data_IF_571948424257
#
_entry.id   IF_571948424257
#
_cell.length_a   1.000
_cell.length_b   1.000
_cell.length_c   1.000
_cell.angle_alpha   90.00
_cell.angle_beta   90.00
_cell.angle_gamma   90.00
#
_symmetry.space_group_name_H-M   'P 1'
#
loop_
_entity.id
_entity.type
_entity.pdbx_description
1 polymer ?
#
# COMPACT_ATOMS: atom_id res chain seq x y z
N UNK A 1 -48.00 -23.46 -35.71
CA UNK A 1 -47.42 -23.23 -34.41
C UNK A 1 -45.78 -22.96 -35.16
N UNK A 2 -45.19 -21.66 -35.07
CA UNK A 2 -44.24 -21.23 -35.57
C UNK A 2 -43.23 -21.11 -34.34
N UNK A 3 -41.80 -21.68 -33.71
CA UNK A 3 -41.33 -21.14 -32.90
C UNK A 3 -40.46 -20.06 -33.68
N UNK A 4 -40.30 -19.02 -33.01
CA UNK A 4 -39.46 -17.85 -33.11
C UNK A 4 -37.91 -18.05 -32.38
N UNK A 5 -37.06 -18.35 -33.20
CA UNK A 5 -35.27 -18.33 -31.85
C UNK A 5 -35.02 -17.09 -32.66
N UNK A 6 -34.52 -16.43 -31.47
CA UNK A 6 -33.58 -15.01 -31.66
C UNK A 6 -32.33 -15.87 -31.47
N UNK A 7 -31.89 -14.73 -32.56
CA UNK A 7 -29.99 -14.94 -32.20
C UNK A 7 -29.62 -13.83 -31.60
N UNK A 8 -29.19 -14.40 -30.24
CA UNK A 8 -28.17 -13.16 -29.54
C UNK A 8 -26.57 -12.96 -30.67
N UNK A 9 -26.65 -11.45 -31.18
CA UNK A 9 -25.29 -12.13 -31.24
C UNK A 9 -24.35 -11.01 -30.43
N UNK A 10 -23.59 -11.54 -29.33
CA UNK A 10 -22.61 -11.32 -28.92
C UNK A 10 -21.23 -10.84 -29.64
N UNK A 11 -21.63 -9.10 -29.40
CA UNK A 11 -20.26 -8.47 -30.22
C UNK A 11 -19.32 -8.57 -28.91
N UNK A 12 -17.99 -8.98 -28.81
CA UNK A 12 -16.65 -8.88 -28.05
C UNK A 12 -16.66 -8.07 -28.21
N UNK A 13 -16.43 -6.82 -27.73
CA UNK A 13 -15.27 -6.01 -27.35
C UNK A 13 -14.03 -5.96 -26.42
N UNK A 14 -13.37 -6.39 -27.30
CA UNK A 14 -11.77 -6.90 -27.00
C UNK A 14 -11.19 -5.78 -26.42
N UNK A 15 -10.73 -4.98 -25.31
CA UNK A 15 -10.30 -3.38 -25.02
C UNK A 15 -9.13 -3.29 -25.36
N UNK A 16 -9.04 -2.10 -25.94
CA UNK A 16 -8.38 -1.24 -26.91
C UNK A 16 -6.99 -0.73 -26.50
N UNK A 17 -6.61 -1.59 -24.98
CA UNK A 17 -5.51 -1.63 -24.22
C UNK A 17 -4.34 -2.48 -24.35
N UNK A 18 -4.31 -3.79 -25.00
CA UNK A 18 -3.55 -4.84 -25.56
C UNK A 18 -3.03 -4.53 -26.84
N UNK A 19 -3.54 -3.20 -27.22
CA UNK A 19 -3.01 -2.72 -29.21
C UNK A 19 -1.81 -1.70 -28.94
N UNK A 20 -2.00 -1.00 -27.15
CA UNK A 20 -1.01 0.20 -27.75
C UNK A 20 0.39 -0.74 -27.24
N UNK A 21 0.78 -1.89 -26.88
CA UNK A 21 1.72 -2.20 -26.15
C UNK A 21 3.48 -2.82 -27.32
N UNK A 22 2.03 -2.86 -28.64
CA UNK A 22 2.76 -3.65 -29.26
C UNK A 22 3.34 -2.80 -30.70
N UNK A 23 3.39 -1.64 -30.70
CA UNK A 23 3.53 -0.70 -31.86
C UNK A 23 5.13 0.41 -31.03
N UNK A 24 5.74 -0.29 -30.14
CA UNK A 24 6.47 0.78 -30.09
C UNK A 24 8.73 0.07 -30.04
N UNK A 25 8.41 -1.37 -30.70
CA UNK A 25 9.70 -2.15 -30.19
C UNK A 25 10.08 -2.41 -32.14
N UNK A 26 10.72 -0.98 -32.33
CA UNK A 26 11.73 -1.28 -33.48
C UNK A 26 12.69 0.46 -33.72
N UNK A 27 13.59 0.47 -32.59
CA UNK A 27 13.69 1.33 -32.66
C UNK A 27 15.53 1.07 -31.91
N UNK A 28 16.26 0.75 -32.67
CA UNK A 28 17.47 0.27 -32.13
C UNK A 28 17.60 1.35 -31.36
N UNK A 29 18.60 1.14 -29.93
CA UNK A 29 19.25 2.11 -29.09
C UNK A 29 20.40 0.98 -29.07
N UNK A 30 21.55 2.30 -28.91
CA UNK A 30 22.84 2.08 -29.15
C UNK A 30 23.70 2.17 -27.57
N UNK A 31 24.10 1.49 -27.37
CA UNK A 31 24.59 0.85 -26.12
C UNK A 31 25.76 2.03 -25.88
N UNK A 32 25.50 3.10 -24.75
CA UNK A 32 26.35 3.43 -24.11
C UNK A 32 26.89 3.65 -22.47
N UNK A 33 28.19 2.89 -22.26
CA UNK A 33 28.47 2.99 -21.41
C UNK A 33 28.15 3.15 -20.37
N UNK A 34 28.51 2.19 -18.76
CA UNK A 34 28.13 1.44 -17.69
C UNK A 34 28.60 2.92 -16.88
N UNK A 35 27.66 3.97 -16.15
CA UNK A 35 28.26 4.43 -14.76
C UNK A 35 28.35 3.72 -14.21
N UNK A 36 29.05 3.97 -12.76
CA UNK A 36 29.41 2.97 -11.60
C UNK A 36 27.55 3.10 -10.75
N UNK A 37 26.71 2.37 -9.96
CA UNK A 37 26.30 2.32 -9.26
C UNK A 37 26.39 3.05 -7.95
N UNK A 38 25.42 4.06 -7.75
CA UNK A 38 25.56 4.32 -5.72
C UNK A 38 25.32 3.54 -5.64
N UNK A 39 26.05 3.37 -3.88
CA UNK A 39 25.64 2.42 -2.72
C UNK A 39 24.56 2.85 -2.61
N UNK A 40 23.58 1.65 -2.22
CA UNK A 40 22.27 1.35 -1.99
C UNK A 40 22.32 2.17 -0.32
N UNK A 41 21.24 2.86 0.01
CA UNK A 41 21.03 2.95 1.37
C UNK A 41 20.31 1.93 2.15
N UNK A 42 21.05 1.42 3.16
CA UNK A 42 20.20 0.69 3.86
C UNK A 42 18.90 0.39 4.71
N UNK A 43 17.95 -0.50 4.26
CA UNK A 43 16.40 -0.45 4.17
C UNK A 43 16.16 -0.32 5.56
N UNK A 44 15.17 0.86 6.09
CA UNK A 44 14.23 0.82 7.06
C UNK A 44 13.49 -0.40 7.01
N UNK A 45 12.53 -0.96 7.77
CA UNK A 45 11.71 -2.01 8.20
C UNK A 45 10.77 -1.11 7.83
N UNK A 46 9.72 -1.29 7.01
CA UNK A 46 8.04 -0.86 6.52
C UNK A 46 6.97 -1.67 6.88
N UNK A 47 6.52 -1.64 8.54
CA UNK A 47 5.70 -2.62 9.38
C UNK A 47 4.68 -2.84 7.70
N UNK A 48 3.76 -3.62 8.27
CA UNK A 48 2.69 -4.14 7.65
C UNK A 48 2.02 -3.58 7.90
N UNK A 49 0.63 -2.84 7.23
CA UNK A 49 -0.72 -2.53 8.07
C UNK A 49 -0.08 -1.10 7.86
N UNK A 50 0.51 -0.38 7.61
CA UNK A 50 0.91 0.55 6.84
C UNK A 50 0.77 0.08 5.13
N UNK A 51 -0.33 0.65 4.30
CA UNK A 51 -0.57 0.59 2.97
C UNK A 51 1.45 1.05 2.14
N UNK A 52 1.89 0.00 1.49
CA UNK A 52 3.07 -0.41 0.69
C UNK A 52 3.82 -0.92 1.58
N UNK A 53 3.82 -2.49 1.98
CA UNK A 53 4.46 -3.36 2.34
C UNK A 53 5.03 -3.75 0.77
N UNK A 54 6.63 -3.32 1.32
CA UNK A 54 7.32 -3.96 0.31
C UNK A 54 7.58 -2.60 -1.12
N UNK A 55 7.55 -1.43 -0.61
CA UNK A 55 8.25 -0.49 -2.15
C UNK A 55 9.64 -1.05 -2.37
N UNK A 56 9.75 -1.99 -3.33
CA UNK A 56 10.81 -2.26 -3.52
C UNK A 56 11.61 -1.41 -4.77
N UNK A 57 11.43 -0.27 -3.97
CA UNK A 57 11.92 1.25 -5.10
C UNK A 57 13.10 0.62 -5.23
N UNK A 58 13.96 0.39 -6.38
CA UNK A 58 15.04 0.86 -6.62
C UNK A 58 16.60 0.22 -5.83
N UNK A 59 16.43 -1.44 -5.90
CA UNK A 59 18.29 -1.81 -6.56
C UNK A 59 17.91 -3.17 -6.85
N UNK A 60 17.76 -3.67 -7.98
CA UNK A 60 17.69 -4.65 -8.68
C UNK A 60 19.24 -4.57 -9.37
N UNK A 61 20.00 -5.67 -9.01
CA UNK A 61 21.17 -5.97 -8.85
C UNK A 61 22.50 -5.75 -7.75
N UNK A 62 22.40 -5.40 -6.36
CA UNK A 62 22.97 -5.61 -5.19
C UNK A 62 23.24 -7.11 -4.84
N UNK A 63 24.53 -7.51 -4.80
CA UNK A 63 24.56 -8.54 -4.28
C UNK A 63 24.50 -8.48 -3.28
N UNK A 64 23.65 -9.41 -2.06
CA UNK A 64 23.70 -10.04 -0.74
C UNK A 64 25.52 -9.44 -0.24
N UNK A 65 26.21 -8.06 0.37
CA UNK A 65 26.83 -8.51 1.22
C UNK A 65 27.04 -8.98 2.31
N UNK A 66 26.98 -10.01 2.33
CA UNK A 66 27.60 -10.12 3.75
C UNK A 66 28.29 -9.45 4.48
N UNK A 67 27.81 -9.01 5.57
CA UNK A 67 28.19 -8.17 6.89
C UNK A 67 29.38 -9.39 7.62
N UNK A 68 30.54 -9.59 7.14
CA UNK A 68 30.94 -10.27 7.88
C UNK A 68 31.60 -8.99 9.47
N UNK A 69 30.23 -8.72 10.14
CA UNK A 69 30.43 -7.76 11.09
C UNK A 69 29.96 -9.06 12.64
N UNK A 70 30.53 -9.23 13.45
CA UNK A 70 30.12 -10.10 13.97
C UNK A 70 28.67 -10.49 14.94
N UNK A 71 27.43 -11.22 14.36
CA UNK A 71 26.47 -11.46 14.51
C UNK A 71 25.98 -10.93 16.03
N UNK A 72 25.53 -10.22 16.50
CA UNK A 72 24.77 -10.13 17.91
C UNK A 72 24.36 -11.63 17.47
N UNK A 73 23.51 -12.25 18.31
CA UNK A 73 22.93 -13.50 18.38
C UNK A 73 21.22 -12.74 18.31
N UNK A 74 20.43 -12.59 16.99
CA UNK A 74 18.79 -12.48 17.16
C UNK A 74 18.24 -12.93 18.34
N UNK A 75 17.43 -11.71 19.16
CA UNK A 75 16.75 -12.73 20.30
C UNK A 75 15.84 -13.56 20.11
N UNK A 76 15.32 -14.25 18.73
CA UNK A 76 14.26 -14.99 17.95
C UNK A 76 14.78 -16.27 16.84
N UNK A 77 16.51 -15.98 16.60
CA UNK A 77 16.55 -16.95 16.02
C UNK A 77 16.23 -18.74 16.07
N UNK A 78 15.73 -18.57 17.35
CA UNK A 78 15.12 -20.22 17.73
C UNK A 78 13.82 -20.20 17.08
N UNK A 79 12.93 -19.34 16.93
CA UNK A 79 11.82 -19.19 16.59
C UNK A 79 10.90 -19.50 14.81
N UNK A 80 12.40 -19.45 13.86
CA UNK A 80 12.55 -20.29 13.13
C UNK A 80 12.86 -21.30 12.99
N UNK A 81 11.93 -22.54 12.11
CA UNK A 81 11.84 -23.49 11.62
C UNK A 81 13.71 -23.92 10.92
N UNK A 82 14.98 -24.56 11.72
CA UNK A 82 16.36 -24.97 11.35
C UNK A 82 16.47 -24.82 9.84
N UNK A 83 15.22 -25.67 9.18
CA UNK A 83 15.42 -25.74 7.39
C UNK A 83 14.96 -24.35 6.80
N UNK A 84 14.33 -23.71 7.18
CA UNK A 84 13.91 -22.07 6.56
C UNK A 84 16.03 -21.46 6.76
N UNK A 85 16.57 -21.75 7.50
CA UNK A 85 18.06 -20.87 7.37
C UNK A 85 18.55 -21.66 7.43
N UNK A 86 18.86 -22.80 6.77
CA UNK A 86 19.38 -23.42 5.57
C UNK A 86 19.77 -23.36 4.19
N UNK A 87 18.81 -22.20 3.97
CA UNK A 87 18.64 -22.61 2.26
C UNK A 87 18.90 -20.45 1.75
N UNK A 88 20.11 -21.03 0.91
CA UNK A 88 20.41 -19.56 0.23
C UNK A 88 19.32 -19.23 -0.64
N UNK A 89 19.26 -17.72 -0.65
CA UNK A 89 17.71 -16.91 -1.62
C UNK A 89 16.27 -17.28 -0.96
N UNK A 90 15.71 -18.16 0.22
CA UNK A 90 15.09 -17.84 1.26
C UNK A 90 15.31 -17.08 2.15
N UNK A 91 14.26 -15.92 2.18
CA UNK A 91 13.92 -15.35 3.92
C UNK A 91 12.33 -15.27 4.07
N UNK A 92 12.19 -15.48 5.62
CA UNK A 92 11.24 -15.55 6.27
C UNK A 92 10.96 -14.31 7.55
N UNK A 93 10.02 -13.97 7.12
CA UNK A 93 9.92 -12.69 8.39
C UNK A 93 8.74 -12.48 8.91
N UNK A 94 8.55 -12.69 10.28
CA UNK A 94 7.44 -12.28 11.29
C UNK A 94 7.11 -10.90 11.82
N UNK A 95 6.37 -10.24 11.57
CA UNK A 95 5.54 -9.33 12.69
C UNK A 95 4.62 -9.04 12.90
N UNK A 96 4.71 -8.69 14.29
CA UNK A 96 3.72 -8.52 15.06
C UNK A 96 2.91 -7.18 15.27
N UNK A 97 2.29 -6.86 14.93
CA UNK A 97 1.75 -5.15 14.97
C UNK A 97 0.67 -5.30 16.43
N UNK A 98 0.45 -4.75 17.39
CA UNK A 98 -0.86 -4.59 18.46
C UNK A 98 -0.83 -2.99 18.60
N UNK A 99 -2.20 -2.52 18.94
CA UNK A 99 -2.57 -1.81 19.40
C UNK A 99 -3.73 -1.47 20.97
N UNK A 100 -3.67 -0.36 21.60
CA UNK A 100 -4.70 -0.16 22.20
C UNK A 100 -4.97 1.45 22.03
N UNK A 101 -6.32 1.08 21.80
CA UNK A 101 -6.75 2.62 21.09
C UNK A 101 -7.70 2.79 22.40
N UNK A 102 -8.35 3.93 22.60
CA UNK A 102 -9.35 4.64 23.63
C UNK A 102 -10.17 5.89 22.82
N UNK A 103 -11.60 5.76 22.25
CA UNK A 103 -12.08 6.62 22.38
C UNK A 103 -12.30 7.84 23.37
N UNK A 104 -11.63 8.96 23.46
CA UNK A 104 -11.36 9.15 24.57
C UNK A 104 -12.11 10.64 24.77
N UNK A 105 -13.47 10.90 23.59
CA UNK A 105 -14.29 11.99 23.46
C UNK A 105 -15.27 11.60 21.84
N UNK A 106 -16.58 11.72 21.80
CA UNK A 106 -17.01 11.78 20.86
C UNK A 106 -17.69 10.53 20.56
N UNK A 107 -17.86 10.29 18.58
CA UNK A 107 -18.10 9.41 17.91
C UNK A 107 -18.85 9.07 17.74
N UNK A 108 -19.54 7.98 17.70
CA UNK A 108 -20.90 7.72 17.00
C UNK A 108 -22.09 6.95 18.66
N UNK A 109 -20.92 7.22 19.66
CA UNK A 109 -21.86 6.98 20.87
C UNK A 109 -20.93 7.55 22.05
N UNK A 110 -22.14 7.58 23.38
CA UNK A 110 -20.96 8.22 24.24
C UNK A 110 -20.47 7.94 25.33
N UNK A 111 -20.00 6.45 24.77
CA UNK A 111 -19.40 5.74 25.72
C UNK A 111 -18.08 5.72 25.63
N UNK A 112 -17.01 6.26 26.39
CA UNK A 112 -15.55 5.59 25.81
C UNK A 112 -15.30 4.52 25.77
N UNK A 113 -14.98 4.11 24.85
CA UNK A 113 -14.50 2.54 24.29
C UNK A 113 -12.86 2.37 24.29
N UNK A 114 -12.13 1.40 25.01
CA UNK A 114 -10.84 1.43 24.70
C UNK A 114 -10.92 -0.54 24.10
N UNK A 115 -10.02 -0.27 23.11
CA UNK A 115 -9.92 -1.63 22.49
C UNK A 115 -8.25 -1.76 22.38
N UNK A 116 -8.13 -3.52 22.10
CA UNK A 116 -7.06 -3.84 21.90
C UNK A 116 -6.71 -4.29 20.70
N UNK A 117 -6.20 -4.45 19.48
CA UNK A 117 -6.03 -5.12 18.23
C UNK A 117 -4.68 -5.99 18.09
N UNK A 118 -4.25 -6.69 17.52
CA UNK A 118 -3.04 -7.37 17.24
C UNK A 118 -3.01 -7.85 15.62
N UNK A 119 -2.11 -8.01 15.16
CA UNK A 119 -1.94 -7.93 13.69
C UNK A 119 -0.51 -9.00 13.40
N UNK A 120 -0.53 -10.27 13.32
CA UNK A 120 0.83 -10.97 12.81
C UNK A 120 0.68 -11.57 11.55
N UNK A 121 2.07 -10.91 10.64
CA UNK A 121 2.13 -10.92 9.39
C UNK A 121 2.93 -12.24 9.41
N UNK A 122 2.97 -12.45 8.16
CA UNK A 122 4.08 -14.19 8.07
C UNK A 122 4.89 -13.78 6.43
N UNK A 123 5.56 -13.14 6.39
CA UNK A 123 6.24 -13.16 4.73
C UNK A 123 7.43 -14.63 4.63
N UNK A 124 7.32 -14.63 3.27
CA UNK A 124 8.61 -16.42 3.06
C UNK A 124 9.03 -15.20 1.42
N UNK A 125 9.82 -15.22 1.27
CA UNK A 125 10.43 -14.73 0.05
C UNK A 125 11.01 -15.44 -0.54
N UNK A 126 11.60 -16.06 -2.10
CA UNK A 126 11.73 -16.86 -2.64
C UNK A 126 13.16 -16.01 -3.73
N UNK A 127 14.24 -15.69 -4.06
CA UNK A 127 15.07 -15.41 -4.81
C UNK A 127 15.47 -16.55 -5.84
N UNK A 128 15.13 -16.63 -6.89
CA UNK A 128 15.32 -17.89 -8.23
C UNK A 128 17.13 -17.56 -8.24
N UNK A 129 17.77 -16.47 -8.06
CA UNK A 129 19.17 -16.61 -8.34
C UNK A 129 19.71 -17.54 -7.37
N UNK A 130 19.77 -16.41 -6.19
CA UNK A 130 20.36 -17.33 -4.82
C UNK A 130 20.09 -18.53 -4.91
N UNK A 131 19.01 -19.10 -4.99
CA UNK A 131 18.28 -20.29 -4.83
C UNK A 131 19.22 -21.37 -5.81
N UNK A 132 20.49 -20.99 -6.72
CA UNK A 132 20.85 -21.83 -8.10
C UNK A 132 19.55 -22.35 -9.32
N UNK A 133 18.38 -21.23 -9.09
CA UNK A 133 17.33 -21.95 -10.24
C UNK A 133 17.50 -20.92 -11.69
N UNK A 134 16.84 -19.69 -11.27
CA UNK A 134 17.51 -18.68 -12.92
C UNK A 134 17.62 -17.45 -12.22
N UNK A 135 18.26 -16.77 -13.42
CA UNK A 135 18.41 -14.93 -12.85
C UNK A 135 16.98 -14.50 -13.17
N UNK A 136 16.84 -13.38 -12.25
CA UNK A 136 15.88 -12.35 -12.40
C UNK A 136 14.47 -12.60 -11.76
N UNK A 137 14.14 -14.09 -10.70
CA UNK A 137 12.99 -13.77 -10.40
C UNK A 137 12.45 -14.32 -9.04
N UNK A 138 11.54 -13.82 -8.35
CA UNK A 138 11.31 -13.57 -7.12
C UNK A 138 9.93 -14.11 -6.78
N UNK A 139 9.82 -15.12 -5.90
CA UNK A 139 8.39 -15.56 -5.18
C UNK A 139 8.17 -15.12 -4.23
N UNK A 140 7.14 -14.95 -3.77
CA UNK A 140 6.71 -14.02 -2.57
C UNK A 140 5.40 -14.81 -1.97
N UNK A 141 4.88 -15.36 -0.50
CA UNK A 141 3.77 -15.50 0.18
C UNK A 141 3.64 -14.89 1.50
N UNK A 142 2.84 -14.01 1.45
CA UNK A 142 2.54 -13.26 2.66
C UNK A 142 0.82 -14.43 3.67
N UNK A 143 1.04 -14.56 4.83
CA UNK A 143 0.13 -14.74 5.60
C UNK A 143 -0.11 -13.96 6.43
N UNK A 144 -1.79 -13.62 6.96
CA UNK A 144 -1.99 -12.69 8.29
C UNK A 144 -2.55 -13.31 9.10
N UNK A 145 -2.16 -12.61 10.12
CA UNK A 145 -3.68 -13.38 11.34
C UNK A 145 -3.97 -12.16 11.97
N UNK A 146 -5.35 -11.59 12.42
CA UNK A 146 -5.53 -10.61 12.99
C UNK A 146 -6.59 -11.30 14.22
N UNK A 147 -6.83 -10.67 15.71
CA UNK A 147 -7.31 -10.22 16.78
C UNK A 147 -7.55 -8.91 17.42
N UNK A 148 -8.83 -9.31 17.97
CA UNK A 148 -9.02 -7.97 18.78
C UNK A 148 -10.28 -7.70 18.60
N UNK A 149 -10.66 -6.47 19.09
CA UNK A 149 -11.77 -5.55 18.93
C UNK A 149 -11.36 -4.18 18.05
N UNK A 150 -11.91 -3.79 16.80
CA UNK A 150 -12.28 -2.57 16.08
C UNK A 150 -12.82 -1.53 16.78
N UNK A 151 -13.24 -0.83 16.34
CA UNK A 151 -13.15 0.47 17.29
C UNK A 151 -14.37 1.67 16.36
N UNK A 152 -13.74 1.46 14.51
CA UNK A 152 -14.29 2.44 14.04
C UNK A 152 -15.66 1.80 13.62
N UNK A 153 -16.07 0.38 13.25
CA UNK A 153 -17.38 0.47 13.06
C UNK A 153 -18.41 0.84 14.19
N UNK A 154 -17.98 0.44 15.49
CA UNK A 154 -18.97 0.53 16.74
C UNK A 154 -18.59 1.79 17.73
N UNK A 155 -17.84 2.76 17.65
CA UNK A 155 -17.35 3.46 18.10
C UNK A 155 -17.13 4.65 17.70
N UNK A 156 -16.69 5.04 16.40
CA UNK A 156 -15.83 6.12 15.85
C UNK A 156 -16.73 6.44 14.68
N UNK A 157 -17.14 5.73 13.63
CA UNK A 157 -17.83 5.71 12.61
C UNK A 157 -17.16 6.15 11.69
N UNK A 158 -15.81 6.13 11.50
CA UNK A 158 -15.32 7.02 10.36
C UNK A 158 -14.99 6.45 8.96
N UNK A 159 -15.03 6.83 8.00
CA UNK A 159 -14.82 6.15 6.64
C UNK A 159 -13.02 6.32 6.40
N UNK A 160 -12.73 6.55 6.76
CA UNK A 160 -11.50 7.01 6.55
C UNK A 160 -10.12 5.80 7.26
N UNK A 161 -10.96 4.60 8.10
CA UNK A 161 -10.53 3.99 9.24
C UNK A 161 -8.83 4.87 9.74
N UNK A 162 -9.53 5.13 11.08
CA UNK A 162 -8.33 5.71 11.72
C UNK A 162 -6.93 4.78 11.92
N UNK A 163 -7.23 3.66 11.75
CA UNK A 163 -6.17 2.65 11.74
C UNK A 163 -6.42 1.68 10.81
N UNK A 164 -5.26 1.67 10.43
CA UNK A 164 -4.84 0.52 8.80
C UNK A 164 -5.02 -0.74 9.44
N UNK A 165 -5.00 -1.60 10.44
CA UNK A 165 -5.64 -2.71 11.42
C UNK A 165 -7.01 -2.70 11.94
N UNK A 166 -7.34 -1.38 12.09
CA UNK A 166 -8.93 -1.74 12.28
C UNK A 166 -10.37 -2.60 11.63
N UNK A 167 -9.51 -3.05 10.65
CA UNK A 167 -10.51 -3.78 9.48
C UNK A 167 -10.73 -4.78 10.43
N UNK A 168 -12.41 -5.03 10.43
CA UNK A 168 -13.00 -6.10 11.18
C UNK A 168 -13.17 -6.98 10.40
N UNK A 169 -12.71 -8.32 10.86
CA UNK A 169 -12.24 -9.41 10.49
C UNK A 169 -13.91 -10.41 10.21
N UNK A 170 -13.87 -10.61 9.14
CA UNK A 170 -15.43 -11.91 9.48
C UNK A 170 -15.33 -12.83 9.90
N UNK A 171 -13.93 -13.69 10.27
CA UNK A 171 -14.00 -14.31 11.86
C UNK A 171 -12.49 -13.88 12.55
N UNK A 172 -12.60 -13.37 13.97
CA UNK A 172 -11.34 -13.50 14.44
C UNK A 172 -10.85 -14.26 14.81
N UNK A 173 -9.44 -14.45 14.78
CA UNK A 173 -8.69 -15.29 14.77
C UNK A 173 -8.51 -16.40 13.77
N UNK A 174 -8.84 -16.05 12.56
CA UNK A 174 -8.40 -16.52 11.05
C UNK A 174 -6.98 -16.66 10.81
N UNK A 175 -6.40 -17.28 10.29
CA UNK A 175 -4.72 -17.60 9.57
C UNK A 175 -5.51 -17.18 7.63
N UNK A 176 -5.18 -16.22 7.48
CA UNK A 176 -5.70 -15.37 6.20
C UNK A 176 -4.25 -15.77 4.75
N UNK A 177 -4.45 -16.27 3.70
CA UNK A 177 -3.58 -16.28 2.82
C UNK A 177 -3.48 -14.68 1.67
N UNK A 178 -2.70 -14.14 2.31
CA UNK A 178 -2.91 -12.98 1.63
C UNK A 178 -2.58 -12.73 0.71
N UNK A 179 -1.53 -12.71 0.52
CA UNK A 179 -0.70 -12.45 -1.03
C UNK A 179 -0.08 -14.12 -1.18
N UNK A 180 0.27 -14.62 -2.90
CA UNK A 180 0.98 -15.24 -3.08
C UNK A 180 1.45 -14.85 -5.25
N UNK A 181 2.89 -14.29 -5.21
CA UNK A 181 2.74 -14.21 -7.01
C UNK A 181 4.51 -14.28 -6.82
N UNK A 182 4.85 -14.40 -8.24
CA UNK A 182 5.81 -14.50 -8.86
C UNK A 182 6.06 -13.03 -9.47
N UNK A 183 7.37 -12.53 -9.62
CA UNK A 183 7.50 -11.47 -10.35
C UNK A 183 8.64 -11.93 -11.35
N UNK A 184 9.34 -11.30 -12.28
CA UNK A 184 10.18 -11.84 -12.76
C UNK A 184 11.36 -10.63 -13.84
N UNK A 185 12.17 -9.95 -13.64
CA UNK A 185 13.01 -8.99 -14.03
C UNK A 185 13.60 -9.42 -15.91
N UNK A 186 13.07 -8.72 -16.44
CA UNK A 186 13.67 -8.86 -17.92
C UNK A 186 14.75 -7.80 -18.39
N UNK A 187 15.43 -8.02 -19.49
CA UNK A 187 16.31 -6.75 -19.51
C UNK A 187 17.07 -5.82 -18.87
N UNK A 188 17.85 -6.42 -18.06
CA UNK A 188 18.23 -6.19 -16.51
C UNK A 188 18.02 -4.86 -15.57
N UNK A 189 16.36 -5.22 -15.57
CA UNK A 189 15.69 -4.87 -14.47
C UNK A 189 14.79 -3.79 -15.21
N UNK A 190 14.96 -3.34 -16.80
CA UNK A 190 14.05 -2.74 -17.29
C UNK A 190 12.31 -2.92 -17.41
N UNK A 191 12.32 -4.17 -17.46
CA UNK A 191 10.96 -4.48 -17.34
C UNK A 191 10.72 -5.59 -17.01
N UNK A 192 9.52 -5.08 -15.47
CA UNK A 192 9.66 -6.50 -14.27
C UNK A 192 8.35 -6.59 -14.44
N UNK A 193 7.95 -7.75 -14.54
CA UNK A 193 6.32 -8.67 -14.80
C UNK A 193 5.97 -9.10 -13.61
N UNK A 194 4.87 -9.36 -12.94
CA UNK A 194 4.16 -9.90 -11.57
C UNK A 194 3.01 -10.07 -11.78
N UNK A 195 2.44 -11.55 -10.99
CA UNK A 195 1.46 -12.47 -11.32
C UNK A 195 1.31 -13.28 -10.46
N UNK A 196 0.55 -13.12 -9.70
CA UNK A 196 -0.83 -13.77 -8.72
C UNK A 196 -1.77 -12.94 -8.07
N UNK A 197 -1.74 -13.41 -6.85
CA UNK A 197 -2.56 -12.59 -5.73
C UNK A 197 -1.81 -11.93 -5.47
N UNK A 198 -2.19 -10.25 -5.39
CA UNK A 198 -1.29 -9.31 -5.31
C UNK A 198 -2.27 -7.59 -4.05
N UNK A 199 -1.48 -7.25 -2.90
CA UNK A 199 -1.86 -6.37 -2.97
C UNK A 199 -1.51 -4.90 -3.87
N UNK A 200 -2.67 -4.41 -4.36
CA UNK A 200 -2.23 -3.82 -5.62
C UNK A 200 -1.90 -2.17 -4.54
N UNK A 201 -2.00 -2.10 -3.63
CA UNK A 201 -1.12 -1.03 -3.41
C UNK A 201 0.16 -0.55 -3.03
N UNK A 202 0.48 -2.21 -3.02
CA UNK A 202 2.19 -2.42 -2.54
C UNK A 202 2.85 -1.52 -3.64
N UNK A 203 2.08 -1.33 -5.08
CA UNK A 203 2.85 -1.43 -6.11
C UNK A 203 2.40 -0.04 -6.97
N UNK A 204 1.28 0.60 -6.81
CA UNK A 204 0.28 1.90 -7.34
C UNK A 204 -0.48 2.65 -5.99
N UNK A 205 -0.17 3.68 -6.35
CA UNK A 205 -0.86 5.08 -5.20
C UNK A 205 -0.82 5.07 -4.13
N UNK A 206 0.65 4.18 -3.68
CA UNK A 206 1.40 4.28 -3.03
C UNK A 206 2.06 5.82 -2.28
N UNK A 207 2.01 6.45 -0.97
CA UNK A 207 2.55 7.21 -0.70
C UNK A 207 3.80 6.80 0.61
N UNK A 208 4.70 6.98 0.18
CA UNK A 208 6.52 6.91 1.22
C UNK A 208 6.30 7.32 2.51
N UNK A 209 5.95 8.65 2.86
CA UNK A 209 6.21 9.18 3.49
C UNK A 209 4.80 9.00 4.63
N UNK A 210 4.13 8.81 4.43
CA UNK A 210 2.35 8.36 4.56
C UNK A 210 2.79 7.18 5.30
N UNK A 211 3.38 6.37 5.22
CA UNK A 211 3.33 4.93 5.34
C UNK A 211 3.45 4.52 7.15
N UNK A 212 3.60 5.56 8.19
CA UNK A 212 3.74 5.40 9.24
C UNK A 212 2.78 5.65 9.82
N UNK A 213 1.94 6.66 9.28
CA UNK A 213 0.69 6.92 9.88
C UNK A 213 -0.27 6.16 10.03
N UNK A 214 -1.38 6.16 10.87
CA UNK A 214 -2.09 5.00 11.74
C UNK A 214 -3.32 5.08 10.58
N UNK A 215 -4.02 6.09 10.34
CA UNK A 215 -4.92 6.32 9.29
C UNK A 215 -4.64 6.09 8.34
N UNK A 216 -5.22 4.61 7.78
CA UNK A 216 -5.50 4.02 6.38
C UNK A 216 -5.30 5.09 4.78
N UNK A 217 -5.93 5.84 5.15
CA UNK A 217 -5.86 7.27 3.50
C UNK A 217 -4.59 7.94 3.74
N UNK A 218 -3.85 7.97 4.44
CA UNK A 218 -2.39 8.83 4.45
C UNK A 218 -1.78 7.65 3.35
N UNK A 219 -1.74 6.38 3.68
CA UNK A 219 -1.07 5.58 2.32
C UNK A 219 -1.90 5.42 1.24
N UNK A 220 -2.84 5.63 1.33
CA UNK A 220 -3.56 5.75 -0.57
C UNK A 220 -4.98 6.95 -0.39
N UNK A 221 -5.49 6.79 -1.53
CA UNK A 221 -6.40 7.70 -1.76
C UNK A 221 -7.38 6.72 -1.26
N UNK A 222 -8.86 7.16 -0.51
CA UNK A 222 -10.05 6.13 -0.72
C UNK A 222 -11.15 6.45 -1.91
N UNK A 223 -10.63 7.26 -2.81
CA UNK A 223 -11.04 7.57 -3.72
C UNK A 223 -10.93 6.13 -4.94
N UNK A 224 -10.08 5.58 -4.84
CA UNK A 224 -9.72 4.36 -5.75
C UNK A 224 -9.85 2.93 -5.34
N UNK A 225 -10.63 2.21 -5.84
CA UNK A 225 -11.41 1.14 -5.18
C UNK A 225 -10.58 0.09 -5.66
N UNK A 226 -9.41 -0.09 -4.64
CA UNK A 226 -8.34 -0.82 -4.94
C UNK A 226 -8.50 -2.84 -4.76
N UNK A 227 -7.80 -3.42 -5.05
CA UNK A 227 -7.32 -4.73 -4.58
C UNK A 227 -6.60 -4.42 -3.50
N UNK A 228 -6.72 -4.56 -2.19
CA UNK A 228 -5.71 -3.81 -1.40
C UNK A 228 -5.82 -4.81 0.01
N UNK A 229 -5.18 -5.01 0.77
CA UNK A 229 -5.57 -5.57 1.89
C UNK A 229 -6.76 -5.14 2.90
N UNK A 230 -7.70 -5.84 3.73
CA UNK A 230 -7.80 -6.92 3.69
C UNK A 230 -8.24 -7.97 2.49
N UNK A 231 -7.88 -7.40 1.37
CA UNK A 231 -8.88 -7.90 0.23
C UNK A 231 -7.74 -8.05 -1.30
N UNK A 232 -6.84 -8.50 -1.31
CA UNK A 232 -6.15 -8.41 -2.23
C UNK A 232 -6.65 -9.33 -3.77
N UNK A 233 -6.12 -8.92 -4.61
CA UNK A 233 -6.57 -9.62 -5.78
C UNK A 233 -5.68 -10.34 -6.47
N UNK A 234 -6.60 -11.22 -7.81
CA UNK A 234 -5.59 -12.02 -8.56
C UNK A 234 -5.32 -10.66 -9.85
N UNK A 235 -4.11 -10.67 -10.00
CA UNK A 235 -3.69 -9.75 -11.01
C UNK A 235 -2.71 -10.31 -12.02
N UNK A 236 -2.65 -9.47 -12.92
CA UNK A 236 -0.99 -9.37 -13.43
C UNK A 236 -0.70 -7.55 -13.71
N UNK A 237 0.45 -7.62 -13.07
CA UNK A 237 1.49 -6.15 -13.03
C UNK A 237 2.42 -6.06 -14.25
N UNK A 238 2.26 -4.36 -14.68
CA UNK A 238 4.61 -4.44 -15.44
C UNK A 238 5.09 -3.07 -14.81
N UNK A 239 6.01 -3.03 -14.72
CA UNK A 239 6.61 -2.12 -14.15
C UNK A 239 8.08 -1.75 -15.43
N UNK A 240 7.94 -0.41 -15.97
CA UNK A 240 8.50 -0.17 -17.07
C UNK A 240 9.65 0.87 -16.82
N UNK A 241 11.06 0.58 -16.47
CA UNK A 241 11.63 1.76 -16.04
C UNK A 241 12.20 2.17 -17.21
N UNK A 242 11.63 3.65 -17.62
CA UNK A 242 11.59 4.24 -19.11
C UNK A 242 13.06 5.00 -18.58
N UNK A 243 13.67 5.50 -17.29
CA UNK A 243 14.66 6.24 -17.54
C UNK A 243 14.97 6.02 -16.09
N UNK A 244 16.47 6.10 -15.63
CA UNK A 244 16.49 6.11 -14.11
C UNK A 244 16.08 6.27 -13.12
N UNK A 245 15.12 7.98 -13.87
CA UNK A 245 14.50 8.99 -12.80
C UNK A 245 12.71 8.67 -13.50
N UNK A 246 12.30 8.02 -14.11
CA UNK A 246 10.93 7.98 -14.74
C UNK A 246 10.67 6.34 -15.00
N UNK A 247 9.76 6.26 -13.96
CA UNK A 247 9.20 4.64 -14.51
C UNK A 247 7.73 4.48 -14.82
N UNK A 248 6.73 3.94 -15.75
CA UNK A 248 5.26 3.74 -16.43
C UNK A 248 5.08 2.04 -15.69
N UNK A 249 4.07 2.48 -14.74
CA UNK A 249 3.51 0.83 -13.92
C UNK A 249 1.68 0.70 -14.57
N UNK A 250 1.94 -0.57 -14.81
CA UNK A 250 0.45 -0.95 -15.29
C UNK A 250 -0.09 -2.48 -14.91
N UNK A 251 -0.96 -2.61 -14.22
CA UNK A 251 -1.94 -3.36 -13.70
C UNK A 251 -3.38 -3.78 -14.39
N UNK A 252 -3.79 -5.01 -14.08
CA UNK A 252 -5.27 -5.81 -14.16
C UNK A 252 -5.26 -6.68 -13.26
N UNK A 253 -6.04 -6.33 -12.46
CA UNK A 253 -7.17 -7.16 -11.54
C UNK A 253 -8.37 -7.63 -11.54
N UNK A 254 -8.56 -8.64 -10.48
CA UNK A 254 -9.84 -9.03 -10.69
C UNK A 254 -10.33 -7.91 -9.77
N UNK A 255 -11.65 -7.84 -10.36
CA UNK A 255 -12.65 -6.44 -10.05
C UNK A 255 -13.18 -6.72 -8.94
N UNK A 256 -13.10 -8.00 -8.21
CA UNK A 256 -14.62 -8.27 -7.43
C UNK A 256 -14.20 -8.01 -5.94
N UNK A 257 -12.40 -8.08 -5.56
CA UNK A 257 -12.19 -7.41 -3.86
C UNK A 257 -12.43 -5.88 -3.96
N UNK A 258 -12.33 -4.93 -4.81
CA UNK A 258 -12.37 -3.60 -5.23
C UNK A 258 -14.31 -3.46 -4.79
N UNK A 259 -14.98 -4.48 -4.69
CA UNK A 259 -16.39 -4.20 -4.86
C UNK A 259 -16.72 -5.21 -3.43
N UNK A 260 -16.12 -5.32 -2.22
CA UNK A 260 -15.80 -6.27 -0.99
C UNK A 260 -15.64 -7.17 -0.95
N UNK A 261 -15.40 -7.71 -1.87
CA UNK A 261 -15.51 -9.49 -1.96
C UNK A 261 -14.45 -10.49 -1.32
N UNK A 262 -14.69 -10.56 -0.23
CA UNK A 262 -13.42 -11.23 0.66
C UNK A 262 -12.69 -12.21 0.01
N UNK A 263 -11.41 -12.09 -0.37
CA UNK A 263 -10.53 -12.43 -1.21
C UNK A 263 -9.61 -13.18 0.14
N UNK A 264 -8.98 -12.34 0.96
CA UNK A 264 -7.85 -12.55 2.19
C UNK A 264 -7.89 -14.01 2.68
N UNK A 265 -8.61 -14.55 2.85
CA UNK A 265 -8.88 -16.32 3.15
C UNK A 265 -8.66 -17.46 2.07
N UNK A 266 -8.48 -16.89 0.50
CA UNK A 266 -8.51 -17.64 -0.22
C UNK A 266 -7.70 -18.02 -1.26
N UNK A 267 -7.62 -17.95 -2.08
CA UNK A 267 -6.70 -18.31 -3.41
C UNK A 267 -6.93 -16.92 -4.56
N UNK A 268 -7.86 -16.30 -4.26
CA UNK A 268 -8.66 -16.03 -5.39
C UNK A 268 -9.68 -15.97 -6.42
N UNK A 269 -9.24 -17.29 -7.07
CA UNK A 269 -10.07 -17.94 -8.45
C UNK A 269 -11.22 -17.96 -8.30
N UNK A 270 -12.25 -18.23 -7.01
CA UNK A 270 -13.75 -18.44 -6.80
C UNK A 270 -14.16 -16.57 -7.05
N UNK A 271 -13.53 -15.98 -7.13
CA UNK A 271 -14.04 -14.52 -7.42
C UNK A 271 -13.88 -13.68 -8.54
N UNK A 272 -12.70 -14.72 -9.33
CA UNK A 272 -12.26 -14.57 -10.79
C UNK A 272 -13.05 -14.04 -11.53
N UNK A 273 -13.25 -12.57 -12.23
CA UNK A 273 -14.00 -12.41 -13.52
C UNK A 273 -15.72 -12.43 -12.96
N UNK A 274 -15.90 -12.54 -11.92
CA UNK A 274 -17.52 -12.38 -11.44
C UNK A 274 -18.07 -10.87 -11.80
N UNK A 275 -17.14 -10.09 -11.32
CA UNK A 275 -17.27 -8.53 -11.27
C UNK A 275 -16.59 -7.34 -12.22
N UNK A 276 -16.35 -8.66 -12.87
CA UNK A 276 -15.27 -7.68 -14.07
C UNK A 276 -13.70 -7.72 -13.68
N UNK A 277 -12.73 -6.53 -14.30
CA UNK A 277 -11.71 -6.46 -13.98
C UNK A 277 -11.18 -4.84 -13.65
N UNK A 278 -10.41 -4.40 -12.76
CA UNK A 278 -9.97 -3.17 -12.66
C UNK A 278 -8.87 -2.88 -13.25
N UNK A 279 -8.23 -1.94 -13.71
CA UNK A 279 -7.21 -1.29 -14.28
C UNK A 279 -6.31 0.17 -13.81
N UNK A 280 -5.40 -0.56 -13.53
CA UNK A 280 -4.46 0.97 -13.16
C UNK A 280 -3.38 1.44 -13.76
N UNK A 281 -3.09 2.29 -13.77
CA UNK A 281 -2.05 3.06 -14.60
C UNK A 281 -1.29 4.27 -13.83
N UNK A 282 -0.01 4.09 -13.65
CA UNK A 282 1.01 5.23 -13.09
C UNK A 282 1.65 5.63 -13.96
N UNK A 283 2.09 6.71 -13.58
CA UNK A 283 3.34 7.38 -14.08
C UNK A 283 4.48 8.04 -12.80
N UNK A 284 5.43 7.36 -12.32
CA UNK A 284 6.43 7.94 -11.36
C UNK A 284 7.66 8.42 -11.48
N UNK A 285 7.60 10.02 -10.80
CA UNK A 285 9.10 10.37 -11.16
C UNK A 285 9.59 10.53 -10.19
N UNK A 286 11.12 10.33 -10.31
CA UNK A 286 11.73 9.97 -8.62
C UNK A 286 13.30 10.91 -8.86
N UNK A 287 12.66 12.38 -8.53
CA UNK A 287 13.93 13.11 -8.68
C UNK A 287 14.96 13.15 -7.85
N UNK A 288 16.41 13.27 -7.92
CA UNK A 288 17.30 13.91 -6.75
C UNK A 288 16.80 15.39 -6.48
N UNK A 289 16.05 16.12 -5.88
CA UNK A 289 16.27 17.54 -5.26
C UNK A 289 17.35 18.36 -4.54
N UNK A 290 17.20 19.60 -4.57
CA UNK A 290 18.49 20.22 -3.67
C UNK A 290 19.64 20.51 -4.56
N UNK A 291 20.74 21.31 -4.08
CA UNK A 291 21.81 21.76 -4.42
C UNK A 291 22.80 20.76 -4.28
N UNK A 292 22.68 19.83 -3.72
CA UNK A 292 23.72 18.52 -3.75
C UNK A 292 23.29 17.73 -4.40
N UNK A 293 21.78 17.73 -4.89
CA UNK A 293 21.43 16.23 -5.25
C UNK A 293 21.18 15.42 -4.45
N UNK A 294 20.77 15.94 -3.12
CA UNK A 294 20.72 14.80 -1.82
C UNK A 294 19.30 14.95 -0.74
N UNK A 295 18.56 15.25 -2.42
CA UNK A 295 16.81 15.53 -1.67
C UNK A 295 16.12 14.50 -2.44
N UNK A 296 15.81 13.33 -2.01
CA UNK A 296 14.93 12.21 -2.58
C UNK A 296 13.84 12.79 -2.81
N UNK A 297 12.72 12.44 -3.60
CA UNK A 297 11.33 12.92 -3.94
C UNK A 297 10.43 11.89 -4.94
N UNK A 298 9.63 11.76 -4.46
CA UNK A 298 8.71 10.48 -5.59
C UNK A 298 7.32 11.41 -5.89
N UNK A 299 7.39 11.68 -7.43
CA UNK A 299 5.68 12.23 -8.01
C UNK A 299 5.32 10.93 -8.54
N UNK A 300 3.87 10.80 -8.89
CA UNK A 300 2.77 9.91 -8.85
C UNK A 300 1.91 10.39 -9.54
N UNK A 301 1.67 10.11 -10.79
CA UNK A 301 0.47 10.51 -10.97
C UNK A 301 -0.66 9.08 -12.15
N UNK A 302 -2.14 9.05 -11.59
CA UNK A 302 -2.11 7.64 -11.80
C UNK A 302 -3.66 7.88 -12.49
N UNK A 303 -3.97 6.84 -13.52
CA UNK A 303 -5.78 6.48 -13.52
C UNK A 303 -6.30 5.18 -13.52
N UNK A 304 -7.43 4.53 -12.69
CA UNK A 304 -8.00 3.77 -12.95
C UNK A 304 -9.20 3.60 -13.91
N UNK A 305 -9.68 2.13 -14.58
CA UNK A 305 -11.01 1.92 -14.50
C UNK A 305 -11.35 0.85 -14.00
N UNK A 306 -12.88 0.72 -14.01
CA UNK A 306 -13.27 -0.60 -13.53
C UNK A 306 -14.31 -0.76 -14.51
N UNK A 307 -14.17 -2.63 -15.22
CA UNK A 307 -15.16 -2.73 -16.15
C UNK A 307 -16.89 -3.07 -15.55
N UNK A 308 -17.28 -3.28 -14.32
CA UNK A 308 -18.31 -3.41 -13.78
C UNK A 308 -19.37 -2.31 -13.44
N UNK A 309 -20.36 -2.53 -13.75
CA UNK A 309 -21.84 -1.63 -13.44
C UNK A 309 -21.88 -1.26 -12.00
N UNK A 310 -21.84 -0.37 -11.66
CA UNK A 310 -22.08 0.54 -10.00
C UNK A 310 -23.53 1.27 -10.33
N UNK A 311 -24.12 0.81 -9.20
CA UNK A 311 -25.10 1.87 -8.37
C UNK A 311 -25.63 2.98 -8.94
N UNK A 312 -25.92 3.49 -9.42
CA UNK A 312 -26.31 5.29 -9.29
C UNK A 312 -26.68 5.94 -8.03
N UNK A 313 -25.99 6.10 -7.46
CA UNK A 313 -26.05 7.13 -6.34
C UNK A 313 -26.82 8.03 -6.45
N UNK A 314 -26.90 9.16 -7.34
CA UNK A 314 -26.88 10.16 -7.55
C UNK A 314 -29.17 9.94 -8.36
N UNK A 315 -29.31 9.14 -8.37
CA UNK A 315 -30.44 9.20 -8.64
C UNK A 315 -31.49 7.51 -7.73
N UNK A 316 -29.99 7.00 -7.44
CA UNK A 316 -31.04 5.88 -6.32
C UNK A 316 -31.81 4.94 -7.09
N UNK A 317 -31.62 4.88 -8.24
CA UNK A 317 -31.87 3.48 -9.31
C UNK A 317 -31.41 3.33 -10.26
N UNK A 318 -31.41 2.48 -10.57
CA UNK A 318 -30.26 1.43 -11.85
C UNK A 318 -28.80 1.83 -11.60
N UNK A 319 -28.09 1.51 -12.54
CA UNK A 319 -26.65 1.53 -12.43
C UNK A 319 -26.02 1.91 -13.68
N UNK A 320 -24.75 2.29 -13.57
CA UNK A 320 -23.80 3.29 -14.53
C UNK A 320 -23.16 2.39 -14.84
N UNK A 321 -22.69 2.45 -16.11
CA UNK A 321 -21.33 1.02 -16.66
C UNK A 321 -20.24 1.30 -16.47
N UNK A 322 -19.38 0.98 -15.71
CA UNK A 322 -17.61 1.22 -15.85
C UNK A 322 -17.89 2.58 -14.80
N UNK A 323 -16.93 1.87 -13.95
CA UNK A 323 -16.12 3.61 -13.13
C UNK A 323 -14.81 3.82 -13.21
N UNK A 324 -14.30 5.26 -13.14
CA UNK A 324 -12.88 5.33 -13.06
C UNK A 324 -12.70 6.63 -12.15
N UNK A 325 -11.57 6.70 -12.47
CA UNK A 325 -11.34 7.91 -11.31
C UNK A 325 -9.23 8.03 -11.76
N UNK A 326 -8.55 8.85 -10.78
CA UNK A 326 -7.24 9.59 -10.75
C UNK A 326 -6.84 9.89 -9.23
N UNK A 327 -5.52 9.88 -9.57
CA UNK A 327 -5.00 10.27 -8.27
C UNK A 327 -3.37 10.97 -8.41
N UNK A 328 -3.48 11.78 -8.17
CA UNK A 328 -1.79 12.13 -7.96
C UNK A 328 -1.52 12.15 -6.46
N UNK A 329 -0.20 11.98 -5.94
CA UNK A 329 0.53 11.58 -5.20
C UNK A 329 2.26 12.43 -5.09
N UNK A 330 3.17 12.90 -3.99
CA UNK A 330 4.36 13.44 -3.69
C UNK A 330 4.71 13.33 -2.39
N UNK A 331 5.44 12.52 -2.80
CA UNK A 331 6.63 12.44 -1.25
C UNK A 331 7.83 12.76 -1.53
N UNK A 332 8.51 14.20 -0.63
CA UNK A 332 9.50 14.73 -0.64
C UNK A 332 10.41 15.76 0.34
N UNK A 333 11.66 14.75 0.43
CA UNK A 333 12.15 15.06 1.25
C UNK A 333 13.26 16.68 1.22
N UNK A 334 12.74 17.52 2.16
CA UNK A 334 12.45 18.70 2.24
C UNK A 334 13.91 19.57 2.73
N UNK A 335 14.05 18.85 3.77
CA UNK A 335 15.28 19.21 4.25
C UNK A 335 16.43 18.07 5.07
N UNK A 336 17.49 17.67 4.81
CA UNK A 336 18.37 16.90 5.39
C UNK A 336 19.27 17.16 6.34
N UNK A 337 19.51 16.40 7.61
CA UNK A 337 20.38 16.94 8.38
C UNK A 337 21.92 16.87 8.10
N UNK A 338 22.80 17.93 8.37
CA UNK A 338 24.28 17.99 7.90
C UNK A 338 25.06 16.75 8.66
N UNK A 339 25.69 15.86 7.77
CA UNK A 339 25.97 14.49 8.27
C UNK A 339 25.50 13.48 8.97
N UNK A 340 24.07 13.48 8.36
CA UNK A 340 23.15 12.21 7.97
C UNK A 340 23.68 11.44 6.71
N UNK A 341 24.60 10.97 6.36
CA UNK A 341 24.72 10.82 5.00
C UNK A 341 24.39 9.50 4.72
N UNK A 342 24.63 8.30 5.84
CA UNK A 342 24.51 6.96 6.22
C UNK A 342 22.71 6.60 6.34
N UNK A 343 22.49 7.44 7.36
CA UNK A 343 21.18 7.36 7.66
C UNK A 343 19.83 8.90 7.20
N UNK A 344 19.61 9.22 6.44
CA UNK A 344 19.26 10.19 6.47
C UNK A 344 18.03 10.85 7.45
N UNK A 345 18.66 11.60 8.03
CA UNK A 345 17.81 12.13 8.78
C UNK A 345 17.13 14.08 8.47
N UNK A 346 16.18 13.97 9.00
CA UNK A 346 15.49 15.40 8.36
C UNK A 346 14.26 15.89 8.45
N UNK A 347 13.53 16.27 7.49
CA UNK A 347 12.23 16.72 7.12
C UNK A 347 11.53 16.25 5.75
N UNK A 348 10.66 15.41 5.76
CA UNK A 348 9.86 15.17 4.75
C UNK A 348 8.53 15.86 4.99
N UNK A 349 7.75 15.76 3.31
CA UNK A 349 6.40 16.38 3.33
C UNK A 349 5.88 15.25 2.20
N UNK A 350 4.69 14.84 2.61
CA UNK A 350 4.10 14.21 1.61
C UNK A 350 2.36 15.27 0.96
N UNK A 351 2.18 14.79 -0.43
CA UNK A 351 0.82 15.37 -0.50
C UNK A 351 -0.18 14.54 -1.30
N UNK A 352 -1.28 14.28 -1.36
CA UNK A 352 -1.84 13.13 -2.25
C UNK A 352 -3.62 13.79 -2.60
N UNK A 353 -3.96 13.66 -3.61
CA UNK A 353 -5.43 14.39 -4.36
C UNK A 353 -5.73 12.97 -4.85
N UNK A 354 -6.83 12.36 -4.92
CA UNK A 354 -8.01 11.66 -5.68
C UNK A 354 -9.25 12.40 -5.81
N UNK A 355 -9.57 11.90 -6.84
CA UNK A 355 -11.06 12.02 -7.67
C UNK A 355 -11.76 11.12 -8.35
N UNK A 356 -13.23 10.94 -7.78
CA UNK A 356 -13.94 9.61 -8.75
C UNK A 356 -15.50 10.48 -8.41
N UNK A 357 -15.94 10.15 -9.79
CA UNK A 357 -17.53 10.42 -10.56
C UNK A 357 -18.32 10.38 -9.00
N UNK A 358 -19.12 11.15 -8.56
CA UNK A 358 -19.81 10.99 -7.62
C UNK A 358 -21.46 10.25 -7.65
N UNK A 359 -21.89 10.12 -9.25
CA UNK A 359 -22.53 9.29 -9.25
C UNK A 359 -22.81 7.84 -8.97
N UNK A 360 -21.81 7.09 -8.82
CA UNK A 360 -21.22 5.97 -8.51
C UNK A 360 -19.88 5.41 -7.24
N UNK A 361 -19.86 6.68 -6.33
CA UNK A 361 -18.68 6.30 -5.75
C UNK A 361 -18.98 7.27 -4.29
N UNK A 362 -18.91 6.29 -2.88
CA UNK A 362 -19.41 7.19 -2.02
C UNK A 362 -18.27 7.69 -1.57
N UNK A 363 -16.95 8.02 -1.58
CA UNK A 363 -16.02 8.98 -1.31
C UNK A 363 -15.72 9.43 -3.05
N UNK A 364 -15.59 10.75 -2.85
CA UNK A 364 -15.36 11.02 -4.42
C UNK A 364 -14.39 12.10 -4.80
N UNK A 365 -13.85 13.02 -3.62
CA UNK A 365 -12.76 13.12 -3.59
C UNK A 365 -12.57 13.38 -2.46
N UNK A 366 -10.44 13.30 -2.24
CA UNK A 366 -9.99 13.17 -1.07
C UNK A 366 -8.42 14.35 -1.60
N UNK A 367 -8.37 14.70 -0.58
CA UNK A 367 -6.74 15.61 -0.23
C UNK A 367 -6.09 14.90 1.04
N UNK A 368 -4.76 14.43 1.20
CA UNK A 368 -3.88 14.19 2.15
C UNK A 368 -3.00 14.54 2.46
N UNK A 369 -2.42 15.38 3.43
CA UNK A 369 -0.80 15.75 3.20
C UNK A 369 -0.09 15.72 4.55
N UNK A 370 1.03 15.28 4.95
CA UNK A 370 1.65 15.30 6.07
C UNK A 370 3.52 15.79 6.01
N UNK A 371 3.55 15.85 7.51
CA UNK A 371 5.16 16.00 7.49
C UNK A 371 5.64 15.22 8.62
N UNK A 372 6.59 14.61 7.83
CA UNK A 372 8.08 13.54 8.86
C UNK A 372 8.79 14.09 9.22
N UNK A 373 9.46 14.25 10.21
CA UNK A 373 11.08 14.49 11.18
C UNK A 373 11.16 13.32 11.82
N UNK A 374 12.63 12.34 10.53
CA UNK A 374 13.37 11.73 11.41
C UNK A 374 14.24 12.31 12.18
N UNK A 375 15.03 11.34 13.10
CA UNK A 375 16.14 11.81 14.27
C UNK A 375 15.35 13.53 14.73
N UNK A 376 14.43 14.33 15.35
CA UNK A 376 14.40 15.10 15.67
C UNK A 376 14.85 15.33 17.21
N UNK A 377 15.38 14.23 17.77
CA UNK A 377 15.51 14.59 19.32
C UNK A 377 16.98 12.99 19.23
N UNK A 378 18.37 14.35 19.78
CA UNK A 378 19.17 14.10 19.47
C UNK A 378 19.57 12.43 20.70
N UNK A 379 20.49 12.05 19.40
CA UNK A 379 20.74 10.69 19.91
C UNK A 379 19.40 9.71 19.40
N UNK A 380 18.38 10.13 18.74
CA UNK A 380 17.23 9.23 18.35
C UNK A 380 16.74 9.31 16.83
N UNK A 381 18.40 8.69 16.42
CA UNK A 381 18.53 8.81 14.69
C UNK A 381 17.59 8.26 14.20
N UNK A 382 16.41 7.38 14.75
CA UNK A 382 15.86 6.78 13.89
C UNK A 382 14.94 6.76 14.62
N UNK A 383 14.27 7.50 15.36
CA UNK A 383 12.66 7.83 15.61
C UNK A 383 12.00 9.15 14.83
N UNK A 384 11.22 8.56 14.44
CA UNK A 384 9.83 9.25 13.41
C UNK A 384 8.76 10.12 13.99
N UNK A 385 8.91 11.61 14.14
CA UNK A 385 7.61 12.62 14.12
C UNK A 385 6.73 12.61 13.20
N UNK A 386 5.45 12.23 13.05
CA UNK A 386 4.76 12.95 11.94
C UNK A 386 3.34 13.73 12.65
N UNK A 387 3.07 14.94 11.42
CA UNK A 387 2.00 15.50 11.89
C UNK A 387 1.04 15.60 10.38
N UNK A 388 -0.16 14.75 10.12
CA UNK A 388 -0.97 14.50 8.78
C UNK A 388 -2.42 15.30 8.92
N UNK A 389 -2.74 15.70 7.63
CA UNK A 389 -4.23 16.27 7.35
C UNK A 389 -5.06 15.40 6.47
N UNK A 390 -6.19 14.64 6.50
CA UNK A 390 -6.88 13.88 5.45
C UNK A 390 -8.07 14.31 5.63
N UNK A 391 -8.39 13.99 4.21
CA UNK A 391 -10.04 15.18 4.28
C UNK A 391 -10.48 14.16 2.83
N UNK A 392 -11.32 13.50 3.46
CA UNK A 392 -12.59 12.56 2.22
C UNK A 392 -13.98 13.49 1.91
N UNK A 393 -14.11 13.87 0.86
CA UNK A 393 -15.74 14.32 0.15
C UNK A 393 -16.09 13.13 0.19
N UNK A 394 -17.55 13.02 0.33
CA UNK A 394 -18.75 12.09 0.05
C UNK A 394 -19.51 12.42 -0.62
N UNK A 395 -20.18 11.84 -1.68
CA UNK A 395 -21.14 12.28 -3.18
C UNK A 395 -23.05 12.13 -2.24
N UNK A 396 -23.20 11.56 -1.18
CA UNK A 396 -24.58 12.15 -0.11
C UNK A 396 -25.03 13.33 -0.35
N UNK A 397 -26.09 13.68 -0.93
CA UNK A 397 -27.01 15.07 -0.78
C UNK A 397 -26.57 16.15 -0.14
N UNK A 398 -25.40 16.87 -0.04
CA UNK A 398 -24.60 17.82 0.57
C UNK A 398 -23.14 17.38 0.36
N UNK A 399 -22.36 18.76 0.67
CA UNK A 399 -20.79 18.49 0.74
C UNK A 399 -20.70 18.28 2.18
N UNK A 400 -20.60 16.84 2.75
CA UNK A 400 -20.11 16.44 3.51
C UNK A 400 -19.33 16.25 3.51
N UNK A 401 -18.28 16.34 4.52
CA UNK A 401 -16.70 16.13 4.61
C UNK A 401 -16.25 14.99 5.96
N UNK A 402 -15.40 14.13 5.81
CA UNK A 402 -14.79 14.05 7.28
C UNK A 402 -13.17 14.49 7.13
N UNK A 403 -12.63 14.88 8.08
CA UNK A 403 -11.40 15.72 8.26
C UNK A 403 -10.97 15.25 9.34
N UNK A 404 -9.46 14.14 9.17
CA UNK A 404 -8.56 13.60 10.13
C UNK A 404 -7.68 14.73 10.53
N UNK A 405 -7.09 14.53 11.46
CA UNK A 405 -5.73 14.85 11.74
C UNK A 405 -5.07 13.95 12.97
N UNK A 406 -3.87 13.62 12.41
CA UNK A 406 -3.24 12.44 12.93
C UNK A 406 -1.97 13.19 13.61
N UNK A 407 -1.53 13.25 15.07
CA UNK A 407 0.15 13.32 15.73
C UNK A 407 0.45 11.90 16.21
N UNK A 408 1.55 11.83 15.63
CA UNK A 408 2.73 10.71 16.22
C UNK A 408 4.00 10.53 16.59
N UNK A 409 4.40 9.76 17.40
CA UNK A 409 5.92 9.43 17.63
C UNK A 409 6.47 8.31 17.66
N UNK A 410 6.94 7.62 16.77
CA UNK A 410 7.30 6.27 16.68
C UNK A 410 9.03 6.38 17.31
N UNK A 411 8.80 5.41 18.11
CA UNK A 411 10.13 5.55 19.20
C UNK A 411 11.23 3.84 18.72
N UNK A 412 12.14 4.15 18.02
CA UNK A 412 13.19 2.96 17.82
C UNK A 412 13.49 2.32 19.36
N UNK A 413 13.00 1.35 19.68
CA UNK A 413 13.35 0.98 20.98
C UNK A 413 14.69 -0.04 21.19
N UNK A 414 14.75 -1.20 19.91
CA UNK A 414 16.14 -1.67 19.36
C UNK A 414 15.51 -2.15 18.27
N UNK A 415 16.64 -2.81 17.47
CA UNK A 415 16.64 -3.13 15.85
C UNK A 415 15.11 -3.54 15.82
N UNK A 416 14.56 -4.43 16.36
CA UNK A 416 13.68 -5.35 16.22
C UNK A 416 12.36 -5.19 16.83
N UNK A 417 12.02 -3.72 17.92
CA UNK A 417 10.91 -3.30 18.67
C UNK A 417 11.06 -2.18 18.21
N UNK A 418 9.85 -1.11 17.72
CA UNK A 418 9.29 0.00 17.89
C UNK A 418 7.90 0.28 18.77
N UNK A 419 7.95 1.35 19.32
CA UNK A 419 6.76 1.79 20.47
C UNK A 419 6.02 2.93 19.78
N UNK A 420 4.67 3.33 19.01
CA UNK A 420 4.25 4.08 18.33
C UNK A 420 2.90 4.84 19.23
N UNK A 421 3.25 6.04 20.31
CA UNK A 421 2.02 7.02 21.06
C UNK A 421 1.53 7.70 19.58
N UNK A 422 0.19 8.02 19.68
CA UNK A 422 -0.64 8.05 18.63
C UNK A 422 -1.83 9.17 19.29
N UNK A 423 -2.28 10.38 18.72
CA UNK A 423 -3.44 11.46 18.94
C UNK A 423 -3.97 10.81 17.43
N UNK A 424 -5.39 10.85 16.89
CA UNK A 424 -6.27 11.04 16.24
C UNK A 424 -7.16 11.82 16.17
N UNK A 425 -7.93 12.95 15.59
CA UNK A 425 -8.91 13.90 15.60
C UNK A 425 -9.66 13.76 14.40
N UNK A 426 -11.03 13.18 14.63
CA UNK A 426 -11.74 13.15 13.41
C UNK A 426 -12.86 13.78 13.42
N UNK A 427 -13.27 14.79 12.74
CA UNK A 427 -14.21 15.74 12.27
C UNK A 427 -15.56 15.25 11.70
N UNK A 428 -16.40 14.83 12.05
CA UNK A 428 -17.52 14.39 11.38
C UNK A 428 -17.38 13.38 10.36
N UNK A 429 -16.98 12.18 11.17
CA UNK A 429 -17.17 10.65 10.92
C UNK A 429 -18.19 10.29 9.85
N UNK A 430 -17.81 9.82 9.14
CA UNK A 430 -18.46 9.79 7.40
C UNK A 430 -19.26 11.05 7.31
N UNK A 431 -19.05 11.88 7.22
CA UNK A 431 -19.72 13.43 7.22
C UNK A 431 -20.48 13.43 7.56
N UNK A 432 -21.24 12.86 9.10
CA UNK A 432 -22.30 13.36 9.67
C UNK A 432 -22.02 12.85 10.77
N UNK A 433 -21.18 12.42 11.40
CA UNK A 433 -20.87 11.74 12.45
C UNK A 433 -20.41 12.87 13.80
N UNK A 434 -21.18 12.54 14.90
CA UNK A 434 -19.85 13.20 16.34
C UNK A 434 -18.46 13.55 15.93
N UNK A 435 -18.01 14.57 15.61
CA UNK A 435 -16.19 14.37 15.95
C UNK A 435 -15.86 13.71 17.38
N UNK A 436 -15.03 12.95 16.77
CA UNK A 436 -14.16 12.00 17.81
C UNK A 436 -12.88 12.19 17.85
N UNK A 437 -12.01 11.91 19.21
CA UNK A 437 -10.98 12.08 19.78
C UNK A 437 -10.25 10.77 20.24
N UNK A 438 -9.33 10.40 19.47
CA UNK A 438 -8.84 8.94 19.87
C UNK A 438 -7.27 9.04 20.37
N UNK A 439 -7.08 8.16 21.65
CA UNK A 439 -5.62 8.38 21.92
C UNK A 439 -5.07 6.61 22.18
N UNK A 440 -4.06 6.38 21.44
CA UNK A 440 -3.47 4.97 21.63
C UNK A 440 -2.15 5.34 21.69
N UNK A 441 -1.62 3.55 20.90
CA UNK A 441 -0.09 3.31 21.44
C UNK A 441 -0.28 2.04 20.44
N UNK A 442 0.50 2.11 19.29
CA UNK A 442 0.77 1.16 18.37
C UNK A 442 2.37 0.53 19.25
N UNK A 443 2.47 -0.91 19.06
CA UNK A 443 3.68 -1.74 19.27
C UNK A 443 3.93 -2.29 18.17
N UNK A 444 4.79 -2.33 17.45
CA UNK A 444 5.59 -3.38 16.51
C UNK A 444 6.76 -4.52 16.83
N UNK A 445 6.87 -5.75 16.61
CA UNK A 445 7.72 -6.38 16.81
C UNK A 445 8.40 -6.86 15.84
N UNK A 446 9.63 -7.22 15.42
CA UNK A 446 10.20 -7.70 13.78
C UNK A 446 10.96 -8.65 14.74
N UNK A 447 10.84 -10.48 13.93
CA UNK A 447 11.49 -11.48 14.20
C UNK A 447 11.92 -12.57 13.43
#
# INVERSE_FOLDING_TARGET
MKCFRTENRHHSVLPLAVMFCLTFATGKIQAQHSMPIPACPSRGVVAPGATGLWSLDGCYGCPAESAEGGAAEEPFDHILPDFLHEYEGISAEYIYTSEVFTVAHGGTTSSNATRYRGNLDLVLTGDTEAMDLWEGGRFFVYGNSYHGQALTGNFVGDAQFYSNIDSTPRSPNEFLLMEYWYEHAFADGDIIVKVGKQDSNADFAYVDLGGDFMNSSFGFSPTIPLPTWPNPGLGLAAFLNLTDVLQYKVGVYDGSPSLGAFTGGRSGFNSLGENGAITLNELSFMPQLGTAGDLPGTYRAGAWYHTHSFDNLETGVGTVNGNHGFWTSADQMIWKEPGSDEEPQGLGMFLQYGWSPPDRNAVTSYFGTGLTYRGLISNRDYDLLGLGLASAGFSAAGTTREDAVELFYKAQINDWATIQPDVVYIASPSGTGSDALLVGIRTEVVF
#
